data_IF_748119452941
#
_entry.id   IF_748119452941
#
_cell.length_a   1.000
_cell.length_b   1.000
_cell.length_c   1.000
_cell.angle_alpha   90.00
_cell.angle_beta   90.00
_cell.angle_gamma   90.00
#
_symmetry.space_group_name_H-M   'P 1'
#
loop_
_entity.id
_entity.type
_entity.pdbx_description
1 polymer ?
#
# COMPACT_ATOMS: atom_id res chain seq x y z
N UNK A 1 6.95 -11.01 -16.62
CA UNK A 1 8.16 -9.45 -17.10
C UNK A 1 7.51 -8.74 -16.58
N UNK A 2 8.52 -8.11 -16.05
CA UNK A 2 8.76 -6.86 -15.15
C UNK A 2 9.45 -5.14 -15.53
N UNK A 3 7.86 -4.30 -15.79
CA UNK A 3 8.40 -2.83 -16.04
C UNK A 3 8.52 -1.93 -15.27
N UNK A 4 9.05 -1.15 -15.00
CA UNK A 4 9.50 0.18 -14.07
C UNK A 4 8.80 0.91 -15.22
N UNK A 5 7.85 2.11 -14.81
CA UNK A 5 7.28 3.46 -15.29
C UNK A 5 7.33 3.99 -13.74
N UNK A 6 7.97 5.38 -14.52
CA UNK A 6 8.10 6.73 -13.37
C UNK A 6 7.41 7.71 -14.45
N UNK A 7 6.32 8.25 -13.46
CA UNK A 7 5.59 9.12 -14.31
C UNK A 7 5.02 8.88 -16.23
N UNK A 8 4.57 7.38 -16.09
CA UNK A 8 4.22 7.11 -17.39
C UNK A 8 5.25 6.72 -18.92
N UNK A 9 6.62 7.00 -18.35
CA UNK A 9 8.32 6.25 -18.98
C UNK A 9 8.76 5.30 -18.46
N UNK A 10 9.21 3.97 -19.30
CA UNK A 10 9.15 3.01 -19.11
C UNK A 10 11.10 3.11 -18.83
N UNK A 11 11.65 2.44 -17.46
CA UNK A 11 12.95 3.15 -17.23
C UNK A 11 13.83 1.98 -16.89
N UNK A 12 15.04 1.47 -17.23
CA UNK A 12 15.83 0.25 -16.44
C UNK A 12 15.53 -0.03 -15.05
N UNK A 13 15.07 -1.18 -14.67
CA UNK A 13 14.98 -1.64 -13.37
C UNK A 13 16.12 -1.58 -12.76
N UNK A 14 17.76 -1.69 -13.31
CA UNK A 14 18.81 -1.77 -12.86
C UNK A 14 19.24 -0.28 -12.27
N UNK A 15 18.87 0.13 -12.84
CA UNK A 15 19.61 2.10 -12.70
C UNK A 15 18.40 2.43 -11.98
N UNK A 16 17.03 2.79 -12.08
CA UNK A 16 16.38 3.35 -11.84
C UNK A 16 16.42 3.37 -10.03
N UNK A 17 16.77 2.51 -9.37
CA UNK A 17 16.52 1.98 -8.51
C UNK A 17 17.36 2.77 -7.37
N UNK A 18 18.50 3.16 -8.08
CA UNK A 18 19.61 4.05 -7.45
C UNK A 18 18.82 5.75 -7.24
N UNK A 19 18.30 5.84 -7.76
CA UNK A 19 17.49 7.25 -8.09
C UNK A 19 16.34 7.08 -7.40
N UNK A 20 15.59 6.35 -6.72
CA UNK A 20 14.50 6.43 -6.06
C UNK A 20 14.98 6.54 -4.57
N UNK A 21 13.64 7.47 -4.07
CA UNK A 21 13.96 7.41 -2.50
C UNK A 21 13.76 5.98 -1.82
N UNK A 22 15.14 5.33 -0.84
CA UNK A 22 14.85 4.46 0.04
C UNK A 22 13.80 4.58 1.02
N UNK A 23 13.40 3.21 1.40
CA UNK A 23 12.06 3.27 2.71
C UNK A 23 12.76 3.41 3.47
N UNK A 24 12.19 4.12 4.36
CA UNK A 24 12.93 4.74 5.37
C UNK A 24 12.10 3.81 6.75
N UNK A 25 12.31 3.31 7.96
CA UNK A 25 12.07 2.64 9.05
C UNK A 25 11.83 4.23 9.87
N UNK A 26 10.01 4.43 10.06
CA UNK A 26 9.56 5.03 11.35
C UNK A 26 10.56 4.50 12.76
N UNK A 27 11.00 5.76 13.38
CA UNK A 27 11.58 5.42 15.16
C UNK A 27 10.80 4.72 15.79
N UNK A 28 11.07 4.03 16.48
CA UNK A 28 10.23 3.05 17.35
C UNK A 28 8.85 4.18 18.23
N UNK A 29 9.64 5.45 18.62
CA UNK A 29 8.86 6.06 19.34
C UNK A 29 7.92 7.00 19.16
N UNK A 30 7.89 6.70 17.43
CA UNK A 30 7.02 7.17 16.61
C UNK A 30 5.38 6.54 16.36
N UNK A 31 5.67 5.21 16.93
CA UNK A 31 4.98 4.04 16.36
C UNK A 31 3.77 4.55 16.81
N UNK A 32 3.06 4.71 18.13
CA UNK A 32 2.38 4.66 18.39
C UNK A 32 1.18 5.82 18.15
N UNK A 33 1.90 7.30 17.96
CA UNK A 33 1.19 7.96 17.33
C UNK A 33 1.00 7.84 15.86
N UNK A 34 1.54 7.07 15.02
CA UNK A 34 1.19 6.51 13.87
C UNK A 34 0.19 5.66 13.80
N UNK A 35 0.17 4.82 14.97
CA UNK A 35 -0.98 3.97 14.76
C UNK A 35 -2.52 5.21 15.29
N UNK A 36 -2.06 5.60 15.92
CA UNK A 36 -3.35 6.62 16.56
C UNK A 36 -3.88 7.24 15.43
N UNK A 37 -3.06 7.97 14.96
CA UNK A 37 -3.23 8.80 13.35
C UNK A 37 -4.26 7.67 12.24
N UNK A 38 -3.92 6.77 12.35
CA UNK A 38 -4.28 6.01 10.76
C UNK A 38 -5.63 4.94 11.25
N UNK A 39 -6.07 4.89 12.69
CA UNK A 39 -6.77 3.51 12.91
C UNK A 39 -8.39 3.85 12.51
N UNK A 40 -8.94 4.89 12.42
CA UNK A 40 -10.03 5.19 11.79
C UNK A 40 -9.92 5.16 10.04
N UNK A 41 -8.87 5.48 9.74
CA UNK A 41 -8.68 4.88 8.75
C UNK A 41 -8.69 3.58 8.28
N UNK A 42 -8.02 3.01 8.68
CA UNK A 42 -7.93 1.19 9.15
C UNK A 42 -9.74 0.81 9.46
N UNK A 43 -10.05 1.00 10.29
CA UNK A 43 -11.48 0.54 10.54
C UNK A 43 -12.67 0.70 8.98
N UNK A 44 -12.34 1.85 8.66
CA UNK A 44 -13.29 1.75 7.18
C UNK A 44 -12.57 1.04 6.12
N UNK A 45 -11.44 1.14 5.68
CA UNK A 45 -10.61 0.15 4.65
C UNK A 45 -10.95 -1.67 4.90
N UNK A 46 -11.62 -1.87 6.57
CA UNK A 46 -11.62 -3.36 6.70
C UNK A 46 -13.12 -3.24 6.77
N UNK A 47 -13.95 -2.46 6.96
CA UNK A 47 -15.33 -2.64 6.67
C UNK A 47 -15.11 -2.90 5.23
N UNK A 48 -14.52 -2.42 4.11
CA UNK A 48 -14.91 -2.15 2.76
C UNK A 48 -14.62 -3.36 2.11
N UNK A 49 -12.97 -3.68 2.53
CA UNK A 49 -12.75 -5.00 2.40
C UNK A 49 -13.89 -6.39 2.50
N UNK A 50 -14.49 -6.59 3.55
CA UNK A 50 -15.36 -7.50 4.27
C UNK A 50 -16.27 -7.28 3.24
N UNK A 51 -17.01 -5.76 2.71
CA UNK A 51 -18.04 -5.88 1.84
C UNK A 51 -17.78 -6.85 0.98
N UNK A 52 -16.61 -6.04 -0.07
CA UNK A 52 -16.27 -7.09 -1.08
C UNK A 52 -15.92 -8.15 -1.20
N UNK A 53 -16.10 -8.76 -0.06
CA UNK A 53 -15.16 -10.44 0.28
C UNK A 53 -16.87 -10.94 0.10
N UNK A 54 -17.51 -10.81 0.95
CA UNK A 54 -19.09 -11.36 1.01
C UNK A 54 -20.17 -10.88 -0.33
N UNK A 55 -19.96 -10.08 -0.81
CA UNK A 55 -20.15 -9.57 -2.05
C UNK A 55 -19.88 -10.74 -3.27
N UNK A 56 -18.26 -10.98 -3.29
CA UNK A 56 -17.47 -12.06 -4.22
C UNK A 56 -18.43 -13.46 -3.84
N UNK A 57 -18.80 -13.63 -2.29
CA UNK A 57 -18.81 -15.42 -1.68
C UNK A 57 -20.38 -15.39 -2.91
N UNK A 58 -21.36 -14.25 -2.45
CA UNK A 58 -22.75 -14.05 -3.01
C UNK A 58 -22.94 -14.53 -4.40
N UNK A 59 -21.77 -13.87 -5.46
CA UNK A 59 -22.12 -14.29 -6.66
C UNK A 59 -21.36 -15.10 -6.98
N UNK A 60 -20.81 -16.30 -6.41
CA UNK A 60 -20.36 -17.85 -6.52
C UNK A 60 -21.37 -18.74 -6.33
N UNK A 61 -22.73 -18.40 -5.26
CA UNK A 61 -23.54 -19.12 -5.30
C UNK A 61 -24.50 -19.16 -6.59
#
# INVERSE_FOLDING_TARGET
HYEFLVNGVHRNPRTIIKKLPKAKKLAKAKLPAFNTAIDSRREILQHFSQQFELAALQQAE
#
